data_IF_636528484246
#
_entry.id   IF_636528484246
#
_cell.length_a   1.000
_cell.length_b   1.000
_cell.length_c   1.000
_cell.angle_alpha   90.00
_cell.angle_beta   90.00
_cell.angle_gamma   90.00
#
_symmetry.space_group_name_H-M   'P 1'
#
loop_
_entity.id
_entity.type
_entity.pdbx_description
1 polymer ?
#
# COMPACT_ATOMS: atom_id res chain seq x y z
N UNK A 1 -16.57 12.22 -8.11
CA UNK A 1 -14.87 12.63 -7.72
C UNK A 1 -15.18 13.47 -6.10
N UNK A 2 -14.62 12.51 -5.67
CA UNK A 2 -14.30 13.08 -3.64
C UNK A 2 -13.27 13.13 -3.76
N UNK A 3 -13.06 14.58 -2.90
CA UNK A 3 -11.93 15.29 -2.22
C UNK A 3 -11.75 14.82 -1.57
N UNK A 4 -10.30 14.29 -1.07
CA UNK A 4 -9.87 13.69 0.67
C UNK A 4 -8.51 14.80 0.85
N UNK A 5 -8.63 15.41 1.77
CA UNK A 5 -7.35 16.10 2.50
C UNK A 5 -6.93 15.08 3.70
N UNK A 6 -6.64 13.91 3.16
CA UNK A 6 -6.05 12.81 3.76
C UNK A 6 -4.79 13.38 4.72
N UNK A 7 -4.67 14.67 4.62
CA UNK A 7 -3.09 15.24 5.81
C UNK A 7 -3.75 16.07 6.69
N UNK A 8 -5.32 16.57 6.93
CA UNK A 8 -6.11 17.55 7.70
C UNK A 8 -7.10 16.49 8.18
N UNK A 9 -7.07 16.65 9.65
CA UNK A 9 -8.60 16.17 10.21
C UNK A 9 -8.20 14.96 10.99
N UNK A 10 -8.96 14.40 11.73
CA UNK A 10 -8.86 13.21 12.60
C UNK A 10 -10.17 12.18 12.52
N UNK A 11 -10.01 11.49 12.32
CA UNK A 11 -11.12 10.25 11.85
C UNK A 11 -11.25 9.07 12.89
N UNK A 12 -12.26 8.60 13.41
CA UNK A 12 -12.31 7.82 14.38
C UNK A 12 -11.42 6.26 13.67
N UNK A 13 -11.34 5.95 12.20
CA UNK A 13 -11.02 5.38 11.08
C UNK A 13 -10.10 5.44 11.01
N UNK A 14 -8.86 4.19 10.78
CA UNK A 14 -7.77 4.26 10.67
C UNK A 14 -7.20 4.79 9.14
N UNK A 15 -6.51 4.58 8.65
CA UNK A 15 -5.77 5.58 7.31
C UNK A 15 -5.56 4.26 6.50
N UNK A 16 -5.35 3.87 5.23
CA UNK A 16 -5.26 2.96 4.41
C UNK A 16 -4.40 3.60 3.61
N UNK A 17 -2.70 3.10 3.48
CA UNK A 17 -1.62 3.67 2.86
C UNK A 17 -1.44 2.61 1.86
N UNK A 18 -0.71 3.51 0.94
CA UNK A 18 -0.58 2.61 -0.40
C UNK A 18 0.85 2.87 -0.55
N UNK A 19 1.80 2.16 -0.19
CA UNK A 19 2.95 1.81 -0.22
C UNK A 19 3.81 1.77 -1.42
N UNK A 20 4.40 2.14 -2.21
CA UNK A 20 5.74 1.42 -2.69
C UNK A 20 6.77 0.67 -2.10
N UNK A 21 7.04 -0.10 -3.37
CA UNK A 21 7.95 -1.05 -2.63
C UNK A 21 9.54 -1.12 -3.70
N UNK A 22 10.85 -1.32 -3.86
CA UNK A 22 11.61 -1.37 -4.13
C UNK A 22 11.05 -2.29 -5.63
N UNK A 23 11.58 -1.97 -7.05
CA UNK A 23 11.58 -2.35 -8.72
C UNK A 23 12.67 -3.06 -8.69
N UNK A 24 13.73 -3.67 -7.92
CA UNK A 24 14.90 -4.55 -8.32
C UNK A 24 16.43 -3.83 -6.90
N UNK A 25 16.34 -3.26 -6.74
CA UNK A 25 16.81 -2.20 -5.53
C UNK A 25 16.43 -2.02 -4.69
N UNK A 26 16.66 -2.76 -3.27
CA UNK A 26 16.35 -2.49 -1.95
C UNK A 26 17.40 -0.75 -0.78
N UNK A 27 18.06 -0.17 -1.64
CA UNK A 27 18.59 1.10 -1.34
C UNK A 27 17.44 2.17 -2.02
N UNK A 28 16.51 1.65 -2.83
CA UNK A 28 15.47 2.42 -3.23
C UNK A 28 14.59 2.69 -2.60
N UNK A 29 14.45 1.54 -1.42
CA UNK A 29 13.46 2.23 0.22
C UNK A 29 13.65 3.42 0.78
N UNK A 30 13.01 4.14 0.58
CA UNK A 30 12.55 5.66 1.53
C UNK A 30 12.29 5.40 2.92
N UNK A 31 12.72 6.32 3.68
CA UNK A 31 12.60 6.74 5.16
C UNK A 31 11.14 6.33 5.44
N UNK A 32 10.34 7.15 4.93
CA UNK A 32 8.75 7.35 4.90
C UNK A 32 8.55 5.75 4.43
N UNK A 33 8.95 5.57 2.96
CA UNK A 33 8.52 3.85 3.53
C UNK A 33 8.94 3.14 4.40
N UNK A 34 9.29 2.67 4.64
CA UNK A 34 10.05 2.12 6.22
C UNK A 34 9.43 2.16 7.60
N UNK A 35 9.44 3.58 7.89
CA UNK A 35 8.25 4.09 9.19
C UNK A 35 6.88 4.17 8.93
N UNK A 36 6.44 4.49 7.39
CA UNK A 36 4.85 3.48 7.78
C UNK A 36 4.70 2.50 7.82
N UNK A 37 5.59 1.25 7.10
CA UNK A 37 5.67 -0.28 7.23
C UNK A 37 5.64 -0.82 9.30
N UNK A 38 6.55 0.12 9.48
CA UNK A 38 6.77 -0.16 10.55
C UNK A 38 5.01 0.21 11.70
N UNK A 39 4.78 1.27 11.02
CA UNK A 39 3.41 1.77 12.52
C UNK A 39 2.55 1.86 12.17
N UNK A 40 2.04 1.11 10.87
CA UNK A 40 0.57 0.36 10.73
C UNK A 40 0.51 -0.91 10.93
N UNK A 41 -0.75 -1.31 11.47
CA UNK A 41 -1.50 -2.46 12.24
C UNK A 41 -0.95 -3.72 11.52
N UNK A 42 -1.17 -3.27 10.43
CA UNK A 42 -1.51 -4.93 9.33
C UNK A 42 -0.82 -4.04 7.92
N UNK A 43 -0.12 -5.19 7.31
CA UNK A 43 0.31 -5.06 5.58
C UNK A 43 -0.26 -5.73 5.44
N UNK A 44 -1.22 -5.51 3.93
CA UNK A 44 -1.92 -6.71 3.24
C UNK A 44 -0.75 -6.40 1.92
N UNK A 45 -0.53 -7.72 1.80
CA UNK A 45 0.29 -8.31 0.65
C UNK A 45 0.10 -8.60 0.08
N UNK A 46 0.06 -9.36 -1.70
CA UNK A 46 -0.12 -9.69 -2.61
C UNK A 46 0.77 -11.43 -2.57
N UNK A 47 2.17 -10.97 -2.10
CA UNK A 47 2.62 -12.41 -1.70
C UNK A 47 3.64 -12.17 -0.44
N UNK A 48 3.24 -12.74 0.65
CA UNK A 48 3.66 -12.56 2.30
C UNK A 48 4.99 -13.45 2.12
N UNK A 49 5.67 -13.71 1.58
CA UNK A 49 6.63 -14.47 1.25
C UNK A 49 7.53 -13.24 0.55
N UNK A 50 7.64 -12.78 -0.11
CA UNK A 50 8.12 -11.93 -1.41
C UNK A 50 8.62 -10.56 -0.26
N UNK A 51 6.80 -10.18 0.10
CA UNK A 51 6.96 -8.97 1.22
C UNK A 51 7.89 -9.16 2.54
N UNK A 52 7.65 -10.42 3.23
CA UNK A 52 8.32 -10.71 4.42
C UNK A 52 10.03 -10.98 4.30
N UNK A 53 10.26 -10.97 3.35
CA UNK A 53 12.01 -10.95 2.95
C UNK A 53 12.54 -9.20 2.84
N UNK A 54 11.50 -8.10 2.11
CA UNK A 54 11.59 -7.11 2.30
C UNK A 54 11.85 -6.40 4.01
N UNK A 55 10.80 -6.53 4.59
CA UNK A 55 10.51 -6.64 6.09
C UNK A 55 11.09 -7.34 7.09
N UNK A 56 12.31 -8.62 6.09
CA UNK A 56 12.94 -8.61 7.68
C UNK A 56 14.19 -7.91 7.56
N UNK A 57 14.58 -7.40 6.01
CA UNK A 57 15.42 -6.97 5.32
C UNK A 57 15.67 -5.73 6.37
N UNK A 58 14.61 -4.74 6.32
CA UNK A 58 14.38 -3.52 6.95
C UNK A 58 14.19 -3.56 8.39
N UNK A 59 14.18 -4.64 8.91
CA UNK A 59 13.76 -4.66 10.83
C UNK A 59 12.02 -4.68 10.67
N UNK A 60 11.55 -4.41 10.06
CA UNK A 60 10.14 -4.41 10.24
C UNK A 60 9.24 -5.89 10.70
N UNK A 61 8.38 -5.86 12.31
CA UNK A 61 7.78 -6.94 12.66
C UNK A 61 6.50 -6.93 12.55
N UNK A 62 6.16 -5.68 11.91
CA UNK A 62 4.38 -5.61 11.35
C UNK A 62 3.64 -6.99 10.84
N UNK A 63 2.99 -7.83 11.46
CA UNK A 63 2.17 -8.81 10.71
C UNK A 63 1.21 -8.19 9.31
N UNK A 64 1.08 -9.24 8.20
CA UNK A 64 1.01 -9.22 7.15
C UNK A 64 -0.49 -10.37 7.13
N UNK A 65 -1.79 -9.82 6.31
CA UNK A 65 -2.53 -10.80 5.40
C UNK A 65 -1.97 -10.65 3.86
N UNK A 66 -2.48 -11.67 3.72
CA UNK A 66 -1.97 -12.19 2.28
C UNK A 66 -3.88 -11.35 1.62
N UNK A 67 -3.35 -10.59 0.71
CA UNK A 67 -4.20 -10.36 -0.38
C UNK A 67 -3.70 -9.72 -1.85
N UNK A 68 -4.31 -10.92 -2.60
CA UNK A 68 -4.36 -11.36 -3.91
C UNK A 68 -5.44 -11.00 -4.71
N UNK A 69 -5.08 -10.93 -6.11
CA UNK A 69 -6.69 -11.31 -7.11
C UNK A 69 -7.99 -12.78 -6.54
N UNK A 70 -7.32 -14.10 -5.89
CA UNK A 70 -7.95 -14.86 -5.81
C UNK A 70 -8.29 -14.82 -4.52
N UNK A 71 -7.77 -14.04 -3.23
CA UNK A 71 -9.06 -13.43 -2.25
C UNK A 71 -9.31 -12.48 -1.95
N UNK A 72 -9.23 -11.57 -3.20
CA UNK A 72 -9.75 -9.89 -2.97
C UNK A 72 -11.49 -9.62 -2.62
N UNK A 73 -12.04 -10.51 -2.87
CA UNK A 73 -13.31 -10.29 -2.99
C UNK A 73 -13.78 -10.87 -1.40
N UNK A 74 -13.25 -11.77 -1.10
CA UNK A 74 -13.60 -12.39 0.47
C UNK A 74 -12.30 -11.49 1.62
N UNK A 75 -11.48 -10.80 1.24
CA UNK A 75 -10.52 -9.75 2.10
C UNK A 75 -10.85 -8.84 2.71
N UNK A 76 -11.14 -7.93 1.24
CA UNK A 76 -11.92 -6.49 1.13
C UNK A 76 -12.47 -6.05 2.66
N UNK A 77 -13.97 -6.72 2.83
CA UNK A 77 -14.64 -6.94 3.82
C UNK A 77 -13.84 -6.85 5.45
N UNK A 78 -12.90 -8.23 5.25
CA UNK A 78 -11.81 -7.77 6.89
C UNK A 78 -10.98 -6.79 7.00
N UNK A 79 -10.64 -6.40 5.48
CA UNK A 79 -9.68 -5.02 5.65
C UNK A 79 -10.39 -3.88 5.91
N UNK A 80 -11.70 -3.30 5.61
CA UNK A 80 -12.61 -2.60 5.79
C UNK A 80 -12.61 -2.41 7.12
N UNK A 81 -13.41 -3.37 7.65
CA UNK A 81 -13.62 -3.56 9.47
C UNK A 81 -12.30 -3.56 10.12
N UNK A 82 -11.11 -3.91 9.90
CA UNK A 82 -10.16 -3.25 10.57
C UNK A 82 -10.31 -1.45 10.22
N UNK A 83 -10.00 -1.37 9.42
CA UNK A 83 -9.59 0.40 9.63
C UNK A 83 -11.07 1.16 9.71
N UNK A 84 -12.25 0.49 9.57
CA UNK A 84 -13.23 1.23 10.40
C UNK A 84 -13.80 0.83 11.96
N UNK A 85 -12.24 -0.35 12.38
CA UNK A 85 -12.05 -0.16 13.70
C UNK A 85 -10.94 0.61 14.69
N UNK A 86 -10.32 1.78 13.58
CA UNK A 86 -9.31 2.48 13.73
C UNK A 86 -8.23 2.03 13.20
N UNK A 87 -7.83 0.69 13.32
CA UNK A 87 -6.61 0.53 12.70
C UNK A 87 -6.34 1.05 11.49
N UNK A 88 -4.72 1.05 11.43
CA UNK A 88 -4.12 1.53 10.15
C UNK A 88 -3.40 0.65 9.20
N UNK A 89 -3.98 0.53 8.19
CA UNK A 89 -3.13 -0.46 7.03
C UNK A 89 -2.25 -0.11 6.17
N UNK A 90 -1.26 -0.59 5.61
CA UNK A 90 -0.65 -0.49 4.16
C UNK A 90 -0.80 -1.68 3.49
N UNK A 91 -0.87 -1.30 2.16
CA UNK A 91 -1.07 -2.20 1.10
C UNK A 91 0.15 -2.07 0.55
N UNK A 92 0.52 -3.05 -0.06
CA UNK A 92 1.95 -3.01 -1.11
C UNK A 92 1.53 -4.32 -2.00
N UNK A 93 2.05 -3.83 -3.15
CA UNK A 93 2.28 -5.17 -4.35
C UNK A 93 4.21 -5.67 -4.37
N UNK A 94 4.35 -6.66 -4.86
CA UNK A 94 5.35 -7.51 -5.22
C UNK A 94 6.53 -5.92 -5.21
N UNK A 95 6.46 -5.07 -6.36
CA UNK A 95 7.49 -4.22 -6.79
C UNK A 95 6.74 -2.62 -7.29
N UNK A 96 6.96 -2.02 -6.78
CA UNK A 96 6.54 -0.55 -7.22
C UNK A 96 5.51 -0.69 -6.40
N UNK A 97 4.72 0.84 -6.83
CA UNK A 97 3.16 1.26 -6.49
C UNK A 97 2.31 0.34 -6.36
N UNK A 98 1.01 0.21 -5.52
CA UNK A 98 0.34 -0.87 -5.55
C UNK A 98 -1.02 -0.08 -6.43
N UNK A 99 -2.11 -1.11 -6.46
CA UNK A 99 -3.35 -0.42 -7.10
C UNK A 99 -3.18 0.15 -8.31
N UNK A 100 -2.06 -0.78 -9.39
CA UNK A 100 -2.58 -0.06 -10.91
C UNK A 100 -2.97 -1.16 -11.86
N UNK A 101 -2.49 -2.55 -11.24
CA UNK A 101 -3.12 -3.58 -11.99
C UNK A 101 -3.11 -4.76 -10.93
N UNK A 102 -3.65 -4.53 -9.84
CA UNK A 102 -3.42 -5.62 -8.79
C UNK A 102 -5.00 -5.11 -8.17
N UNK A 103 -5.60 -6.07 -6.68
CA UNK A 103 -6.89 -5.67 -6.54
C UNK A 103 -6.90 -4.61 -5.83
N UNK A 104 -5.86 -4.12 -5.27
CA UNK A 104 -5.89 -2.76 -4.47
C UNK A 104 -6.46 -1.69 -4.75
N UNK A 105 -6.75 -1.84 -6.32
CA UNK A 105 -7.79 -0.76 -6.76
C UNK A 105 -9.44 -0.81 -6.35
N UNK A 106 -9.54 -2.22 -6.06
CA UNK A 106 -10.89 -2.31 -5.47
C UNK A 106 -11.01 -1.79 -4.11
N UNK A 107 -9.60 -2.37 -3.44
CA UNK A 107 -9.80 -1.97 -2.05
C UNK A 107 -9.64 -0.65 -1.46
N UNK A 108 -9.27 0.22 -2.74
CA UNK A 108 -9.23 1.70 -2.76
C UNK A 108 -10.32 2.40 -2.99
N UNK A 109 -11.65 1.78 -3.89
CA UNK A 109 -12.95 2.21 -4.00
C UNK A 109 -13.45 2.36 -3.23
N UNK A 110 -13.43 0.59 -2.69
CA UNK A 110 -14.12 0.67 -1.05
C UNK A 110 -13.98 0.99 0.01
N UNK A 111 -13.11 1.28 0.23
CA UNK A 111 -12.30 2.38 1.41
C UNK A 111 -12.95 3.86 1.19
N UNK A 112 -12.57 4.82 -0.14
CA UNK A 112 -13.44 5.85 -0.51
C UNK A 112 -14.81 5.78 -0.26
N UNK A 113 -15.72 4.76 -0.87
CA UNK A 113 -16.80 4.54 -0.28
C UNK A 113 -17.54 4.61 0.99
N UNK A 114 -16.42 3.75 1.95
CA UNK A 114 -16.93 4.44 3.07
C UNK A 114 -16.73 5.56 4.23
N UNK A 115 -15.31 6.42 3.49
CA UNK A 115 -14.75 7.77 4.01
C UNK A 115 -13.54 7.55 4.70
N UNK A 116 -13.17 6.72 4.20
CA UNK A 116 -11.54 6.04 4.86
C UNK A 116 -10.68 6.71 3.98
N UNK A 117 -9.69 7.14 4.68
CA UNK A 117 -8.69 8.07 4.34
C UNK A 117 -7.65 7.34 3.38
N UNK A 118 -7.31 7.33 2.28
CA UNK A 118 -6.22 7.27 1.10
C UNK A 118 -5.07 7.51 1.04
N UNK A 119 -3.26 7.08 1.64
CA UNK A 119 -2.71 7.80 2.06
C UNK A 119 -1.75 7.33 0.71
N UNK A 120 -1.36 8.14 -0.19
CA UNK A 120 -0.19 7.44 -0.78
C UNK A 120 1.24 7.91 -0.15
N UNK A 121 2.20 6.76 0.10
CA UNK A 121 3.02 6.67 0.27
C UNK A 121 4.35 6.60 -1.09
N UNK A 122 4.25 7.66 -1.89
CA UNK A 122 5.00 7.46 -3.23
C UNK A 122 6.47 6.91 -2.93
N UNK A 123 7.04 6.40 -4.58
CA UNK A 123 8.25 5.27 -4.33
C UNK A 123 8.46 4.95 -5.56
N UNK A 124 9.31 4.13 -5.84
CA UNK A 124 9.55 3.04 -7.36
C UNK A 124 8.57 2.89 -7.81
N UNK A 125 8.77 3.51 -9.46
CA UNK A 125 7.68 2.86 -10.48
C UNK A 125 8.85 2.72 -11.68
N UNK A 126 8.68 1.41 -11.99
CA UNK A 126 8.74 0.97 -13.18
C UNK A 126 8.35 1.41 -14.94
N UNK A 127 6.97 1.35 -14.81
CA UNK A 127 6.69 2.11 -15.94
C UNK A 127 7.14 3.46 -15.79
N UNK A 128 7.08 4.50 -15.28
CA UNK A 128 7.69 5.96 -15.50
C UNK A 128 9.07 5.91 -15.32
N UNK A 129 10.14 5.19 -14.49
CA UNK A 129 11.60 4.75 -15.01
C UNK A 129 11.84 4.38 -16.08
N UNK A 130 10.94 3.74 -16.97
CA UNK A 130 11.45 3.26 -17.85
C UNK A 130 10.91 4.34 -19.10
N UNK A 131 10.04 4.75 -19.03
CA UNK A 131 9.76 5.75 -20.47
C UNK A 131 10.74 6.91 -19.92
N UNK A 132 11.43 7.87 -18.88
CA UNK A 132 12.21 8.70 -19.02
C UNK A 132 13.60 8.51 -19.18
N UNK A 133 13.69 6.91 -19.08
CA UNK A 133 15.31 6.53 -19.70
C UNK A 133 15.31 5.81 -20.89
N UNK A 134 14.16 6.02 -21.22
CA UNK A 134 13.95 5.29 -22.81
C UNK A 134 14.16 6.91 -23.86
N UNK A 135 14.16 7.60 -23.44
CA UNK A 135 14.73 8.85 -24.27
C UNK A 135 13.52 9.20 -25.49
N UNK A 136 12.54 8.24 -25.21
CA UNK A 136 10.74 8.74 -25.97
C UNK A 136 10.06 9.81 -24.78
N UNK A 137 9.68 11.02 -25.89
CA UNK A 137 8.71 11.98 -25.09
C UNK A 137 7.74 11.35 -24.31
N UNK A 138 7.19 11.73 -22.93
CA UNK A 138 6.47 11.63 -22.58
C UNK A 138 4.66 12.15 -23.57
#
# INVERSE_FOLDING_TARGET
MQIQKSFKGQSPYGKLYLVATPIGNMDDMSIRMVNTLKEVDVIAAEDTRNTGLLLKHFGIETRQISFHEHNAQEKIPVLLDLLKSGRNLAQVSDAGLPSISDPGHDLVKAAIAEDIAVVTVPGPSAGISALIASGLAP
#
